data_IF_846663924506
#
_entry.id   IF_846663924506
#
_cell.length_a   1.000
_cell.length_b   1.000
_cell.length_c   1.000
_cell.angle_alpha   90.00
_cell.angle_beta   90.00
_cell.angle_gamma   90.00
#
_symmetry.space_group_name_H-M   'P 1'
#
loop_
_entity.id
_entity.type
_entity.pdbx_description
1 polymer ?
#
# COMPACT_ATOMS: atom_id res chain seq x y z
N UNK A 1 1.81 -24.95 -17.30
CA UNK A 1 2.02 -26.21 -16.56
C UNK A 1 0.52 -26.14 -16.17
N UNK A 2 -0.06 -26.99 -15.72
CA UNK A 2 -0.88 -27.83 -14.98
C UNK A 2 -1.12 -27.02 -13.41
N UNK A 3 -1.28 -26.65 -12.56
CA UNK A 3 -1.39 -26.23 -11.43
C UNK A 3 -1.67 -27.45 -10.55
N UNK A 4 -0.31 -27.26 -9.39
CA UNK A 4 -0.41 -28.62 -8.43
C UNK A 4 -1.38 -28.76 -7.21
N UNK A 5 -2.40 -29.52 -7.68
CA UNK A 5 -3.51 -29.97 -6.98
C UNK A 5 -3.35 -31.22 -5.95
N UNK A 6 -3.50 -30.93 -4.59
CA UNK A 6 -3.50 -32.19 -4.42
C UNK A 6 -5.30 -32.36 -2.93
N UNK A 7 -5.06 -33.32 -2.42
CA UNK A 7 -5.97 -33.37 -1.30
C UNK A 7 -4.85 -32.82 0.11
N UNK A 8 -5.73 -32.22 1.02
CA UNK A 8 -4.99 -32.13 2.34
C UNK A 8 -6.36 -32.79 3.50
N UNK A 9 -6.00 -33.81 4.39
CA UNK A 9 -6.43 -34.12 5.60
C UNK A 9 -6.82 -32.87 6.37
N UNK A 10 -7.04 -31.96 6.76
CA UNK A 10 -6.98 -31.11 8.56
C UNK A 10 -7.98 -32.37 9.57
N UNK A 11 -7.67 -31.12 11.17
CA UNK A 11 -8.15 -32.35 12.08
C UNK A 11 -9.67 -32.28 11.70
N UNK A 12 -9.64 -33.28 12.48
CA UNK A 12 -11.07 -33.96 11.87
C UNK A 12 -11.21 -34.94 10.93
N UNK A 13 -10.21 -35.13 10.28
CA UNK A 13 -10.35 -36.29 8.94
C UNK A 13 -10.83 -35.65 7.97
N UNK A 14 -11.26 -34.36 7.91
CA UNK A 14 -12.00 -33.82 6.50
C UNK A 14 -11.16 -33.17 5.44
N UNK A 15 -11.68 -33.64 4.52
CA UNK A 15 -10.50 -34.17 3.31
C UNK A 15 -10.69 -32.35 2.77
N UNK A 16 -9.98 -31.66 1.75
CA UNK A 16 -9.92 -30.78 1.33
C UNK A 16 -8.89 -30.50 0.18
N UNK A 17 -9.20 -30.42 -1.14
CA UNK A 17 -8.81 -29.90 -2.05
C UNK A 17 -8.64 -28.75 -2.53
N UNK A 18 -7.28 -28.60 -2.60
CA UNK A 18 -6.58 -27.13 -3.21
C UNK A 18 -4.96 -27.19 -3.78
N UNK A 19 -4.84 -26.27 -3.66
CA UNK A 19 -3.19 -25.93 -4.64
C UNK A 19 -2.28 -26.46 -3.73
N UNK A 20 -1.04 -27.06 -3.86
CA UNK A 20 0.50 -27.46 -3.36
C UNK A 20 1.06 -26.98 -3.80
N UNK A 21 2.07 -25.96 -2.79
CA UNK A 21 3.42 -25.55 -3.13
C UNK A 21 4.35 -26.51 -3.81
N UNK A 22 5.01 -25.85 -4.94
CA UNK A 22 5.77 -27.12 -5.49
C UNK A 22 6.94 -27.73 -4.18
N UNK A 23 7.18 -27.39 -2.86
CA UNK A 23 8.41 -27.86 -1.99
C UNK A 23 7.23 -28.27 -0.94
N UNK A 24 6.27 -28.89 -1.38
CA UNK A 24 5.57 -29.82 -0.18
C UNK A 24 5.70 -30.97 -0.66
N UNK A 25 6.54 -31.70 0.42
CA UNK A 25 6.33 -33.51 0.17
C UNK A 25 5.30 -34.18 -0.32
N UNK A 26 4.93 -35.74 -0.68
CA UNK A 26 3.60 -36.40 -0.49
C UNK A 26 3.42 -36.48 0.76
N UNK A 27 2.08 -36.55 1.84
CA UNK A 27 1.99 -37.29 3.31
C UNK A 27 3.41 -36.40 3.95
N UNK A 28 3.58 -35.12 3.96
CA UNK A 28 4.09 -34.41 4.72
C UNK A 28 2.90 -33.54 5.51
N UNK A 29 3.24 -33.08 6.76
CA UNK A 29 2.55 -32.01 7.62
C UNK A 29 2.05 -30.88 6.51
N UNK A 30 1.80 -29.88 6.64
CA UNK A 30 1.47 -28.27 5.45
C UNK A 30 0.74 -27.67 6.43
N UNK A 31 0.56 -26.31 6.36
CA UNK A 31 -0.04 -24.85 6.60
C UNK A 31 -0.88 -24.63 5.41
N UNK A 32 -2.04 -24.90 5.93
CA UNK A 32 -3.10 -24.05 4.49
C UNK A 32 -3.44 -22.46 5.10
N UNK A 33 -3.43 -21.98 3.70
CA UNK A 33 -3.42 -20.58 3.24
C UNK A 33 -4.92 -20.65 2.89
N UNK A 34 -5.44 -19.26 2.67
CA UNK A 34 -6.33 -18.41 1.87
C UNK A 34 -5.72 -17.30 1.53
N UNK A 35 -5.80 -16.91 -0.05
CA UNK A 35 -5.61 -16.12 -0.23
C UNK A 35 -6.83 -15.54 -1.82
N UNK A 36 -6.44 -14.17 -2.30
CA UNK A 36 -7.00 -14.11 -2.87
C UNK A 36 -6.02 -14.23 -4.81
N UNK A 37 -6.93 -15.32 -5.88
CA UNK A 37 -6.28 -15.09 -7.07
C UNK A 37 -6.52 -13.42 -7.97
N UNK A 38 -5.78 -13.04 -9.23
CA UNK A 38 -6.10 -12.02 -9.64
C UNK A 38 -7.48 -11.99 -10.15
N UNK A 39 -8.06 -13.17 -10.36
CA UNK A 39 -9.75 -12.69 -10.87
C UNK A 39 -10.49 -12.69 -9.43
N UNK A 40 -9.87 -12.61 -8.43
CA UNK A 40 -10.43 -12.07 -7.02
C UNK A 40 -11.25 -13.14 -6.13
N UNK A 41 -10.97 -14.22 -6.90
CA UNK A 41 -11.28 -15.71 -6.20
C UNK A 41 -10.69 -16.27 -4.85
N UNK A 42 -11.10 -17.04 -3.66
CA UNK A 42 -10.24 -17.32 -2.68
C UNK A 42 -10.09 -18.66 -3.67
N UNK A 43 -8.38 -18.54 -2.72
CA UNK A 43 -7.90 -20.12 -3.30
C UNK A 43 -7.05 -20.66 -2.02
N UNK A 44 -7.69 -21.74 -1.91
CA UNK A 44 -6.84 -22.59 -0.56
C UNK A 44 -5.08 -22.40 -1.56
N UNK A 45 -4.49 -22.59 -0.35
CA UNK A 45 -3.37 -23.20 -0.89
C UNK A 45 -2.02 -24.16 0.30
N UNK A 46 -1.90 -25.08 -0.10
CA UNK A 46 -1.24 -26.40 1.09
C UNK A 46 0.45 -25.75 1.00
N UNK A 47 0.95 -25.07 1.73
CA UNK A 47 2.70 -24.72 1.93
C UNK A 47 3.58 -25.64 2.79
N UNK A 48 4.65 -26.03 2.69
CA UNK A 48 5.13 -26.19 3.85
C UNK A 48 5.72 -25.82 5.06
N UNK A 49 5.21 -26.20 5.95
CA UNK A 49 4.87 -25.87 7.63
C UNK A 49 5.80 -25.47 8.01
N UNK A 50 7.26 -25.06 7.29
CA UNK A 50 8.15 -24.34 7.65
C UNK A 50 8.81 -23.80 6.67
N UNK A 51 8.88 -22.19 6.20
CA UNK A 51 9.55 -21.52 5.08
C UNK A 51 10.61 -22.05 4.69
N UNK A 52 11.07 -22.00 2.91
CA UNK A 52 11.77 -22.76 3.04
C UNK A 52 12.50 -21.52 1.96
N UNK A 53 14.16 -21.93 1.13
CA UNK A 53 14.48 -20.73 1.09
C UNK A 53 14.09 -20.42 -0.66
N UNK A 54 13.30 -21.05 -1.03
CA UNK A 54 12.70 -20.71 -2.53
C UNK A 54 11.28 -20.81 -2.68
N UNK A 55 10.27 -20.37 -1.25
CA UNK A 55 9.28 -20.15 -1.11
C UNK A 55 8.63 -19.53 -2.10
N UNK A 56 9.03 -18.61 -2.16
CA UNK A 56 8.60 -16.84 -2.84
C UNK A 56 8.81 -17.30 -4.60
N UNK A 57 9.52 -18.47 -4.96
CA UNK A 57 10.51 -18.62 -6.27
C UNK A 57 8.82 -19.94 -6.58
N UNK A 58 7.83 -20.14 -6.21
CA UNK A 58 6.64 -20.94 -6.71
C UNK A 58 5.67 -19.69 -7.62
N UNK A 59 5.89 -20.42 -8.95
CA UNK A 59 4.85 -19.84 -9.51
C UNK A 59 3.26 -19.35 -9.10
N UNK A 60 2.36 -20.79 -8.56
CA UNK A 60 1.29 -20.34 -7.97
C UNK A 60 1.32 -19.58 -7.04
N UNK A 61 2.16 -19.91 -5.97
CA UNK A 61 2.02 -18.62 -4.80
C UNK A 61 2.51 -17.24 -5.10
N UNK A 62 3.41 -16.82 -6.37
CA UNK A 62 3.34 -15.56 -6.99
C UNK A 62 2.23 -15.16 -7.61
N UNK A 63 1.39 -15.79 -8.20
CA UNK A 63 -0.48 -14.96 -8.43
C UNK A 63 -0.99 -14.94 -7.45
N UNK A 64 -0.66 -15.65 -6.54
CA UNK A 64 -1.89 -15.26 -5.03
C UNK A 64 -1.14 -13.98 -4.34
N UNK A 65 -0.09 -13.49 -3.81
CA UNK A 65 0.98 -12.50 -3.72
C UNK A 65 1.62 -11.48 -4.98
N UNK A 66 1.90 -10.48 -3.78
CA UNK A 66 2.75 -9.46 -4.86
C UNK A 66 4.05 -9.05 -4.18
N UNK A 67 4.62 -10.18 -3.70
CA UNK A 67 6.03 -10.13 -3.13
C UNK A 67 6.93 -8.83 -3.79
N UNK A 68 7.69 -8.01 -3.00
CA UNK A 68 8.59 -7.38 -3.73
C UNK A 68 9.84 -7.97 -4.36
N UNK A 69 10.05 -9.47 -4.40
CA UNK A 69 11.14 -9.86 -4.67
C UNK A 69 11.35 -9.70 -6.70
N UNK A 70 12.35 -9.39 -7.18
CA UNK A 70 12.52 -9.07 -8.28
C UNK A 70 11.77 -8.17 -8.96
N UNK A 71 11.11 -7.69 -8.33
CA UNK A 71 10.22 -6.70 -8.73
C UNK A 71 10.95 -4.91 -8.98
N UNK A 72 10.41 -4.55 -9.79
CA UNK A 72 10.76 -3.05 -9.95
C UNK A 72 9.22 -2.21 -9.56
N UNK A 73 9.81 -1.57 -8.27
CA UNK A 73 9.03 -0.46 -7.97
C UNK A 73 8.95 0.82 -8.17
N UNK A 74 7.65 1.54 -8.52
CA UNK A 74 7.95 2.95 -8.50
C UNK A 74 7.60 3.31 -6.78
N UNK A 75 7.94 4.43 -5.83
CA UNK A 75 7.74 5.11 -4.78
C UNK A 75 7.36 6.31 -5.26
N UNK A 76 6.06 7.02 -4.94
CA UNK A 76 5.90 8.21 -5.43
C UNK A 76 6.50 9.69 -4.80
N UNK A 77 7.10 9.41 -3.66
CA UNK A 77 7.60 10.40 -2.97
C UNK A 77 9.12 10.51 -2.37
N UNK A 78 10.16 10.36 -3.00
CA UNK A 78 11.09 10.42 -1.79
C UNK A 78 11.69 11.23 -0.98
N UNK A 79 10.70 12.56 -0.68
CA UNK A 79 10.55 13.60 0.51
C UNK A 79 10.03 13.48 1.56
N UNK A 80 9.23 12.05 1.49
CA UNK A 80 8.58 11.82 2.43
C UNK A 80 9.11 11.12 3.71
N UNK A 81 8.65 11.47 5.19
CA UNK A 81 9.41 11.08 6.34
C UNK A 81 9.57 9.68 6.06
N UNK A 82 8.67 8.99 5.52
CA UNK A 82 8.45 7.44 5.31
C UNK A 82 9.34 6.55 4.29
N UNK A 83 9.96 7.42 3.17
CA UNK A 83 10.66 7.12 1.99
C UNK A 83 11.70 6.24 2.50
N UNK A 84 12.79 6.70 3.22
CA UNK A 84 13.86 5.70 3.21
C UNK A 84 13.59 4.69 4.02
N UNK A 85 12.74 4.59 4.94
CA UNK A 85 11.92 3.68 5.64
C UNK A 85 11.74 2.17 4.51
N UNK A 86 10.57 2.75 3.60
CA UNK A 86 10.00 2.01 2.93
C UNK A 86 10.45 1.61 1.65
N UNK A 87 11.90 2.32 1.26
CA UNK A 87 12.79 2.15 0.02
C UNK A 87 13.82 0.61 0.94
N UNK A 88 14.70 1.37 1.95
CA UNK A 88 15.16 0.25 2.73
C UNK A 88 14.65 -1.08 3.04
N UNK A 89 13.36 -1.40 3.69
CA UNK A 89 12.48 -2.94 3.45
C UNK A 89 12.63 -3.39 2.00
N UNK A 90 11.76 -2.57 1.15
CA UNK A 90 11.24 -2.82 -0.06
C UNK A 90 12.85 -3.34 -0.74
N UNK A 91 14.02 -2.56 -0.53
CA UNK A 91 15.41 -3.08 -1.34
C UNK A 91 15.70 -4.68 -0.50
N UNK A 92 15.52 -4.51 0.94
CA UNK A 92 15.30 -5.81 1.76
C UNK A 92 14.63 -7.17 0.85
N UNK A 93 13.55 -6.84 0.79
CA UNK A 93 12.73 -7.47 0.18
C UNK A 93 12.98 -7.89 -0.63
N UNK A 94 14.41 -7.85 -1.62
CA UNK A 94 14.49 -8.67 -2.74
C UNK A 94 14.11 -7.77 -4.04
N UNK A 95 13.91 -6.45 -3.65
CA UNK A 95 13.17 -5.47 -5.01
C UNK A 95 14.43 -5.29 -6.29
N UNK A 96 14.24 -5.85 -7.60
CA UNK A 96 15.03 -5.40 -8.59
C UNK A 96 15.48 -3.69 -8.92
N UNK A 97 14.60 -2.83 -8.76
CA UNK A 97 14.75 -1.88 -8.74
C UNK A 97 13.85 -0.79 -8.10
N UNK A 98 13.94 0.06 -6.77
CA UNK A 98 13.14 1.04 -6.48
C UNK A 98 13.70 2.47 -7.14
N UNK A 99 12.73 2.76 -8.46
CA UNK A 99 12.27 4.03 -8.61
C UNK A 99 11.47 5.13 -7.67
N UNK A 100 12.58 6.09 -7.43
CA UNK A 100 12.03 7.17 -6.19
C UNK A 100 11.54 8.59 -6.66
N UNK A 101 10.41 8.57 -6.88
CA UNK A 101 10.05 9.91 -6.95
C UNK A 101 10.79 10.95 -6.57
N UNK A 102 11.11 11.69 -6.87
CA UNK A 102 11.89 13.31 -6.33
C UNK A 102 11.03 14.77 -7.17
N UNK A 103 10.28 15.04 -6.35
CA UNK A 103 9.92 16.48 -6.86
C UNK A 103 10.52 17.37 -6.35
N UNK A 104 10.90 18.85 -7.04
CA UNK A 104 11.81 19.69 -7.44
C UNK A 104 13.24 19.35 -6.64
N UNK A 105 13.95 18.17 -7.85
CA UNK A 105 15.16 17.63 -7.58
C UNK A 105 16.28 18.93 -7.42
N UNK A 106 15.94 20.50 -7.74
CA UNK A 106 16.96 21.07 -7.57
C UNK A 106 16.63 21.79 -6.15
N UNK A 107 15.75 21.26 -4.98
CA UNK A 107 16.13 21.53 -3.62
C UNK A 107 16.17 20.42 -2.78
N UNK A 108 17.46 20.42 -2.18
CA UNK A 108 18.04 19.51 -0.87
C UNK A 108 16.79 19.04 0.13
N UNK A 109 17.16 18.26 0.67
CA UNK A 109 16.58 17.46 1.40
C UNK A 109 17.39 16.53 2.45
N UNK A 110 16.97 16.14 3.50
CA UNK A 110 17.86 15.42 4.86
C UNK A 110 18.08 13.92 3.89
N UNK A 111 16.46 13.56 3.65
CA UNK A 111 16.52 12.23 3.29
C UNK A 111 17.60 11.45 1.91
N UNK A 112 17.70 12.55 1.34
CA UNK A 112 18.25 12.20 -0.03
C UNK A 112 19.56 11.08 -0.56
N UNK A 113 20.28 11.57 0.43
CA UNK A 113 21.65 11.01 0.17
C UNK A 113 21.66 9.60 1.31
N UNK A 114 20.78 9.64 2.43
CA UNK A 114 20.60 8.15 2.42
C UNK A 114 19.76 7.49 1.40
N UNK A 115 18.50 7.63 0.66
CA UNK A 115 18.22 7.15 -0.69
C UNK A 115 19.34 6.54 -1.70
N UNK A 116 19.80 7.24 -1.92
CA UNK A 116 21.32 7.01 -2.66
C UNK A 116 22.63 6.16 -1.74
N UNK A 117 21.72 6.14 -0.67
CA UNK A 117 22.87 5.04 -0.41
C UNK A 117 22.30 3.35 -0.52
N UNK A 118 21.36 2.98 -0.95
CA UNK A 118 20.40 2.27 -0.75
C UNK A 118 20.74 1.39 -2.47
N UNK A 119 21.26 0.33 -2.30
CA UNK A 119 22.35 -0.20 -3.72
C UNK A 119 21.29 -0.20 -4.73
N UNK A 120 19.97 -0.45 -4.62
CA UNK A 120 18.55 -0.61 -5.78
C UNK A 120 17.87 0.53 -5.66
N UNK A 121 18.30 1.94 -5.79
CA UNK A 121 17.78 3.12 -5.55
C UNK A 121 17.86 3.85 -6.99
N UNK A 122 16.97 4.12 -7.33
CA UNK A 122 17.04 5.02 -8.43
C UNK A 122 16.05 6.47 -8.53
N UNK A 123 16.78 7.97 -8.19
CA UNK A 123 16.07 8.89 -8.16
C UNK A 123 15.35 8.99 -9.27
N UNK A 124 14.34 9.25 -9.38
CA UNK A 124 13.39 9.81 -10.88
C UNK A 124 12.61 11.15 -10.69
N UNK A 125 12.50 12.16 -11.97
CA UNK A 125 11.81 13.52 -11.70
C UNK A 125 9.91 12.96 -11.66
N UNK A 126 9.61 13.24 -10.32
CA UNK A 126 8.31 12.98 -10.23
C UNK A 126 7.37 13.69 -9.26
N UNK A 127 6.84 15.26 -9.74
CA UNK A 127 5.48 15.61 -8.85
C UNK A 127 4.62 15.14 -9.15
N UNK A 128 3.56 14.40 -8.35
CA UNK A 128 2.05 14.25 -8.49
C UNK A 128 1.54 15.26 -8.74
N UNK A 129 1.54 16.69 -8.67
CA UNK A 129 0.79 17.43 -8.95
C UNK A 129 0.79 18.09 -10.20
N UNK A 130 1.60 17.74 -10.98
CA UNK A 130 2.35 17.90 -12.30
C UNK A 130 2.24 17.46 -13.12
N UNK A 131 1.00 17.06 -14.46
CA UNK A 131 0.27 16.11 -14.95
C UNK A 131 1.39 15.87 -15.93
N UNK A 132 2.46 16.95 -16.69
CA UNK A 132 3.69 16.57 -17.46
C UNK A 132 4.36 15.45 -16.88
N UNK A 133 5.13 16.24 -15.45
CA UNK A 133 5.78 15.19 -14.71
C UNK A 133 5.33 13.81 -14.99
N UNK A 134 3.81 13.85 -14.24
CA UNK A 134 3.67 12.13 -13.91
C UNK A 134 3.32 11.65 -15.72
N UNK A 135 3.10 12.55 -16.67
CA UNK A 135 2.98 11.53 -18.18
C UNK A 135 4.21 11.45 -18.39
N UNK A 136 5.11 11.79 -18.74
CA UNK A 136 6.74 11.77 -18.91
C UNK A 136 7.36 10.61 -18.11
N UNK A 137 7.55 10.86 -16.75
CA UNK A 137 7.57 9.30 -16.18
C UNK A 137 7.09 7.99 -16.41
N UNK A 138 5.89 8.18 -17.03
CA UNK A 138 4.90 6.49 -17.31
C UNK A 138 5.24 6.60 -18.74
N UNK A 139 5.64 7.72 -19.66
CA UNK A 139 6.68 7.18 -20.73
C UNK A 139 7.50 6.13 -20.76
N UNK A 140 8.38 6.36 -19.59
CA UNK A 140 9.68 5.73 -19.51
C UNK A 140 10.00 4.93 -18.75
N UNK A 141 9.13 4.94 -17.33
CA UNK A 141 8.79 3.56 -16.86
C UNK A 141 7.78 2.89 -16.54
N UNK A 142 6.76 3.50 -17.03
CA UNK A 142 5.28 2.85 -16.51
C UNK A 142 4.95 1.31 -16.99
N UNK A 143 5.45 1.02 -18.42
CA UNK A 143 5.78 -0.49 -18.83
C UNK A 143 6.50 -1.19 -18.34
N UNK A 144 7.41 -1.00 -17.31
CA UNK A 144 8.65 -1.17 -16.53
C UNK A 144 8.24 -1.30 -15.17
N UNK A 145 7.06 -0.78 -14.75
CA UNK A 145 6.97 -0.86 -13.21
C UNK A 145 5.86 -1.73 -12.76
N UNK A 146 6.20 -2.39 -11.72
CA UNK A 146 5.71 -3.96 -11.23
C UNK A 146 4.91 -3.26 -9.88
N UNK A 147 5.40 -2.67 -9.24
CA UNK A 147 4.80 -2.26 -7.69
C UNK A 147 4.54 -0.71 -8.07
N UNK A 148 3.64 -0.17 -8.15
CA UNK A 148 3.37 1.02 -7.44
C UNK A 148 3.22 1.06 -5.85
N UNK A 149 3.93 2.50 -5.67
CA UNK A 149 3.48 2.52 -4.03
C UNK A 149 3.35 4.24 -4.13
N UNK A 150 2.10 4.59 -3.51
CA UNK A 150 1.50 5.77 -3.50
C UNK A 150 1.77 6.00 -1.87
N UNK A 151 3.05 6.86 -1.81
CA UNK A 151 3.17 7.64 -0.56
C UNK A 151 3.54 8.96 -0.76
N UNK A 152 3.19 9.70 -1.42
CA UNK A 152 3.00 11.44 -1.56
C UNK A 152 1.63 11.29 -1.25
N UNK A 153 2.09 12.22 0.08
CA UNK A 153 0.71 12.99 0.81
C UNK A 153 0.80 14.37 1.14
N UNK A 154 -0.11 15.39 1.09
CA UNK A 154 0.32 16.53 1.68
C UNK A 154 -0.72 16.35 3.01
N UNK A 155 0.00 17.21 4.40
CA UNK A 155 -1.37 16.65 5.75
C UNK A 155 -0.65 18.47 5.94
N UNK A 156 -2.05 19.04 6.37
CA UNK A 156 -2.16 20.48 7.29
C UNK A 156 -3.08 20.19 8.52
N UNK A 157 -2.17 20.05 9.71
CA UNK A 157 -3.04 20.35 11.13
C UNK A 157 -3.54 21.47 10.99
N UNK A 158 -5.12 21.72 11.90
CA UNK A 158 -6.30 22.55 11.98
C UNK A 158 -7.54 22.15 11.54
N UNK A 159 -8.46 22.62 12.45
CA UNK A 159 -10.08 22.16 12.04
C UNK A 159 -10.27 23.08 10.75
N UNK A 160 -11.70 22.94 10.20
CA UNK A 160 -11.57 23.47 9.21
C UNK A 160 -12.51 25.16 9.54
N UNK A 161 -13.01 25.22 10.89
CA UNK A 161 -13.68 26.36 11.40
C UNK A 161 -12.46 27.25 11.55
N UNK A 162 -11.28 26.49 12.27
CA UNK A 162 -10.00 27.41 12.35
C UNK A 162 -9.53 28.31 11.34
N UNK A 163 -9.66 27.59 10.15
CA UNK A 163 -9.19 28.13 8.94
C UNK A 163 -9.61 29.63 8.40
N UNK A 164 -8.89 30.44 7.95
CA UNK A 164 -9.54 31.59 7.35
C UNK A 164 -9.85 31.58 5.66
N UNK A 165 -8.78 30.86 5.38
CA UNK A 165 -9.06 30.19 3.38
C UNK A 165 -8.61 28.81 3.14
N UNK A 166 -9.34 27.93 1.95
CA UNK A 166 -9.34 26.87 1.38
C UNK A 166 -7.94 26.60 0.92
N UNK A 167 -7.24 26.92 1.09
CA UNK A 167 -5.54 26.86 -0.05
C UNK A 167 -5.11 25.69 0.43
N UNK A 168 -5.05 25.44 1.84
CA UNK A 168 -4.39 23.92 1.89
C UNK A 168 -5.54 22.82 1.63
N UNK A 169 -6.64 22.92 1.46
CA UNK A 169 -7.35 22.34 1.60
C UNK A 169 -7.51 21.72 0.20
N UNK A 170 -7.00 22.84 -0.68
CA UNK A 170 -6.87 22.55 -1.93
C UNK A 170 -5.30 21.86 -1.89
N UNK A 171 -4.82 22.16 -1.83
CA UNK A 171 -2.95 21.45 -1.72
C UNK A 171 -3.61 19.84 -1.08
N UNK A 172 -4.45 19.73 0.16
CA UNK A 172 -4.46 18.87 -0.08
C UNK A 172 -4.92 17.72 -0.76
N UNK A 173 -5.84 18.29 -1.10
CA UNK A 173 -7.22 17.68 -2.68
C UNK A 173 -6.09 17.31 -3.95
N UNK A 174 -5.21 18.32 -4.05
CA UNK A 174 -4.26 18.28 -5.26
C UNK A 174 -2.84 17.22 -4.92
N UNK A 175 -2.85 16.67 -3.91
CA UNK A 175 -1.97 16.02 -3.77
C UNK A 175 -2.37 14.12 -3.51
N UNK A 176 -3.01 14.72 -2.79
CA UNK A 176 -3.25 12.97 -1.85
C UNK A 176 -4.54 12.35 -3.12
N UNK A 177 -5.45 13.04 -3.45
CA UNK A 177 -6.39 12.57 -4.61
C UNK A 177 -6.25 13.41 -5.73
N UNK A 178 -6.09 14.05 -6.29
CA UNK A 178 -5.70 14.38 -7.44
C UNK A 178 -4.70 13.64 -8.28
N UNK A 179 -3.64 13.76 -7.69
CA UNK A 179 -2.11 13.41 -7.31
C UNK A 179 -2.25 12.10 -7.87
N UNK A 180 -2.87 10.91 -6.89
CA UNK A 180 -3.31 9.79 -7.30
C UNK A 180 -4.06 9.13 -8.40
N UNK A 181 -5.27 10.54 -8.55
CA UNK A 181 -5.97 10.16 -9.64
C UNK A 181 -4.63 10.09 -11.45
N UNK A 182 -4.05 11.09 -11.46
CA UNK A 182 -2.99 11.60 -12.23
C UNK A 182 -2.09 10.30 -12.64
N UNK A 183 -1.11 9.55 -11.48
CA UNK A 183 -1.01 8.39 -11.74
C UNK A 183 -1.64 7.14 -12.01
N UNK A 184 -2.83 7.19 -11.99
CA UNK A 184 -3.55 5.93 -12.49
C UNK A 184 -3.91 6.33 -13.54
N UNK A 185 -4.21 7.21 -14.49
CA UNK A 185 -4.06 7.66 -15.55
C UNK A 185 -3.50 7.31 -16.11
N UNK A 186 -1.82 7.38 -15.66
CA UNK A 186 -0.79 7.47 -16.76
C UNK A 186 -0.07 6.59 -16.06
N UNK A 187 0.27 5.90 -15.42
CA UNK A 187 0.55 4.17 -14.96
C UNK A 187 -0.01 3.14 -15.22
N UNK A 188 -1.91 3.19 -14.63
CA UNK A 188 -2.78 2.49 -14.99
C UNK A 188 -2.84 1.52 -16.19
N UNK A 189 -2.55 1.99 -17.48
CA UNK A 189 -2.86 1.68 -18.37
C UNK A 189 -1.89 0.49 -18.97
N UNK A 190 -0.32 1.00 -18.60
CA UNK A 190 0.24 0.12 -18.97
C UNK A 190 0.37 -0.97 -18.24
N UNK A 191 0.63 -0.71 -16.58
CA UNK A 191 0.27 -1.93 -15.76
C UNK A 191 -0.71 -2.94 -15.93
N UNK A 192 -1.56 -2.64 -16.81
CA UNK A 192 -2.86 -3.56 -16.85
C UNK A 192 -2.30 -4.44 -17.67
N UNK A 193 -1.85 -4.07 -18.83
CA UNK A 193 -0.91 -4.69 -19.84
C UNK A 193 0.27 -5.80 -19.17
N UNK A 194 0.55 -5.15 -18.31
CA UNK A 194 1.56 -6.37 -17.63
C UNK A 194 0.78 -6.88 -16.60
N UNK A 195 0.08 -6.94 -15.57
CA UNK A 195 -0.62 -7.92 -14.66
C UNK A 195 -0.86 -9.44 -15.49
N UNK A 196 -0.84 -9.06 -17.06
CA UNK A 196 -1.03 -9.79 -17.88
C UNK A 196 -0.13 -11.04 -18.70
N UNK A 197 1.32 -10.20 -18.06
CA UNK A 197 2.43 -11.04 -18.60
C UNK A 197 2.81 -12.13 -17.70
N UNK A 198 2.54 -13.37 -18.24
CA UNK A 198 2.56 -14.54 -17.42
C UNK A 198 4.18 -14.81 -16.59
N UNK A 199 4.72 -13.93 -17.22
CA UNK A 199 6.47 -14.17 -16.34
C UNK A 199 6.67 -13.47 -15.16
N UNK A 200 6.15 -12.36 -14.94
CA UNK A 200 5.88 -11.69 -13.47
C UNK A 200 4.23 -11.16 -13.18
N UNK A 201 3.36 -12.09 -12.78
CA UNK A 201 1.89 -12.17 -12.88
C UNK A 201 1.98 -11.68 -11.53
N UNK A 202 2.80 -10.87 -10.84
CA UNK A 202 2.72 -10.24 -9.29
C UNK A 202 2.75 -8.56 -9.31
N UNK A 203 1.52 -7.97 -9.65
CA UNK A 203 1.71 -6.21 -9.91
C UNK A 203 0.75 -5.69 -8.75
N UNK A 204 1.13 -4.79 -8.46
CA UNK A 204 0.45 -3.77 -7.17
C UNK A 204 0.25 -2.91 -7.10
N UNK A 205 -0.60 -2.57 -6.84
CA UNK A 205 -1.22 -0.87 -7.26
C UNK A 205 -1.11 -0.53 -5.41
N UNK A 206 -0.08 0.04 -4.56
CA UNK A 206 -0.61 0.35 -3.07
C UNK A 206 -0.57 1.57 -2.75
N UNK A 207 -1.76 2.02 -2.28
CA UNK A 207 -1.84 3.26 -1.51
C UNK A 207 -1.59 3.39 -0.07
N UNK A 208 -1.48 4.57 0.07
CA UNK A 208 -0.83 4.61 1.90
C UNK A 208 -1.90 5.99 2.51
N UNK A 209 -3.15 5.72 3.15
CA UNK A 209 -4.21 6.50 3.19
C UNK A 209 -3.83 7.10 4.59
N UNK A 210 -4.98 7.85 5.08
CA UNK A 210 -4.98 7.89 6.32
C UNK A 210 -6.91 6.74 6.84
N UNK A 211 -6.01 6.67 8.12
CA UNK A 211 -7.15 5.52 8.64
C UNK A 211 -8.22 6.56 8.71
N UNK A 212 -8.33 7.54 9.10
CA UNK A 212 -9.54 9.11 8.94
C UNK A 212 -10.54 9.16 7.82
N UNK A 213 -9.85 8.31 6.18
CA UNK A 213 -10.83 8.44 5.43
C UNK A 213 -12.47 7.47 5.81
N UNK A 214 -12.14 6.70 7.02
CA UNK A 214 -13.66 6.06 7.53
C UNK A 214 -14.11 7.44 7.90
N UNK A 215 -13.86 7.89 9.32
CA UNK A 215 -14.42 8.74 9.76
C UNK A 215 -13.74 9.71 10.13
N UNK A 216 -14.04 11.29 10.16
CA UNK A 216 -12.95 12.36 10.06
C UNK A 216 -12.64 12.77 11.21
N UNK A 217 -11.21 13.03 11.89
CA UNK A 217 -10.95 13.84 12.64
C UNK A 217 -10.43 15.10 12.78
N UNK A 218 -11.42 15.76 13.35
CA UNK A 218 -11.85 17.01 13.56
C UNK A 218 -10.47 18.31 13.68
N UNK A 219 -9.25 17.63 14.26
CA UNK A 219 -8.03 18.45 14.22
C UNK A 219 -7.40 18.06 12.79
N UNK A 220 -8.03 17.30 12.08
CA UNK A 220 -7.47 17.29 10.27
C UNK A 220 -8.56 17.61 9.39
N UNK A 221 -9.14 18.05 9.15
CA UNK A 221 -10.66 18.01 9.03
C UNK A 221 -10.43 17.90 7.31
N UNK A 222 -9.98 18.80 6.84
CA UNK A 222 -9.35 18.69 5.18
C UNK A 222 -8.47 17.63 4.67
N UNK A 223 -8.15 17.07 5.71
CA UNK A 223 -6.95 16.36 5.45
C UNK A 223 -7.71 14.74 5.16
N UNK A 224 -8.63 14.16 6.02
CA UNK A 224 -9.60 13.34 6.83
C UNK A 224 -10.30 13.22 5.07
N UNK A 225 -10.75 14.84 4.73
CA UNK A 225 -12.13 14.61 3.49
C UNK A 225 -10.88 14.34 2.66
N UNK A 226 -9.87 14.88 1.77
CA UNK A 226 -8.85 14.11 0.82
C UNK A 226 -8.21 13.11 1.27
N UNK A 227 -8.61 11.80 2.23
CA UNK A 227 -8.26 10.64 2.31
C UNK A 227 -9.48 9.71 2.09
N UNK A 228 -10.74 10.83 2.71
CA UNK A 228 -11.72 9.90 1.98
C UNK A 228 -11.93 9.88 0.40
N UNK A 229 -11.55 10.84 -0.15
CA UNK A 229 -11.41 11.24 -1.89
C UNK A 229 -10.88 9.88 -2.39
N UNK A 230 -9.35 9.91 -1.89
CA UNK A 230 -8.60 8.71 -2.17
C UNK A 230 -9.55 7.38 -2.02
N UNK A 231 -9.59 7.08 -0.66
CA UNK A 231 -10.07 6.19 -0.29
C UNK A 231 -11.54 5.77 -1.48
N UNK A 232 -12.23 6.21 -1.88
CA UNK A 232 -13.36 6.48 -3.01
C UNK A 232 -12.75 5.82 -4.18
N UNK A 233 -11.59 6.98 -4.39
CA UNK A 233 -11.20 6.97 -5.67
C UNK A 233 -10.46 5.02 -5.99
N UNK A 234 -10.05 4.59 -4.88
CA UNK A 234 -9.29 3.33 -4.64
C UNK A 234 -10.05 2.19 -5.12
N UNK A 235 -11.46 2.72 -4.54
CA UNK A 235 -12.22 1.25 -4.97
C UNK A 235 -12.85 1.37 -6.23
N UNK A 236 -12.42 2.47 -7.15
CA UNK A 236 -12.56 2.52 -8.54
C UNK A 236 -11.68 1.72 -9.28
N UNK A 237 -10.43 2.44 -8.93
CA UNK A 237 -9.48 1.33 -9.33
C UNK A 237 -9.21 0.01 -9.36
N UNK A 238 -9.50 -0.48 -7.86
CA UNK A 238 -9.89 -2.34 -7.69
C UNK A 238 -10.48 -2.60 -8.98
N UNK A 239 -11.49 -1.79 -9.09
CA UNK A 239 -12.31 -2.50 -10.25
C UNK A 239 -11.81 -1.83 -11.65
N UNK A 240 -10.89 -1.29 -11.72
CA UNK A 240 -10.67 -1.08 -13.17
C UNK A 240 -9.02 -2.00 -13.52
N UNK A 241 -8.39 -2.18 -12.38
CA UNK A 241 -6.90 -2.58 -12.69
C UNK A 241 -7.02 -4.05 -12.57
N UNK A 242 -8.65 -4.64 -12.04
CA UNK A 242 -8.44 -6.30 -11.65
C UNK A 242 -8.37 -6.98 -13.07
N UNK A 243 -9.17 -6.35 -14.31
CA UNK A 243 -9.23 -7.16 -15.50
C UNK A 243 -8.08 -7.74 -16.13
N UNK A 244 -6.65 -6.55 -15.78
CA UNK A 244 -5.27 -6.50 -15.50
C UNK A 244 -4.31 -7.65 -14.41
N UNK A 245 -4.87 -7.77 -13.65
CA UNK A 245 -4.70 -8.86 -12.64
C UNK A 245 -3.60 -8.19 -11.66
N UNK A 246 -4.10 -6.59 -11.64
CA UNK A 246 -3.34 -6.04 -10.55
C UNK A 246 -4.21 -5.64 -9.27
N UNK A 247 -3.59 -6.42 -8.12
CA UNK A 247 -3.58 -6.06 -6.83
C UNK A 247 -3.84 -4.94 -5.97
N UNK A 248 -4.83 -4.20 -6.19
CA UNK A 248 -4.97 -3.33 -4.82
C UNK A 248 -4.71 -3.24 -3.35
N UNK A 249 -3.50 -2.60 -3.27
CA UNK A 249 -3.57 -2.79 -1.65
C UNK A 249 -3.27 -1.73 -1.00
N UNK A 250 -4.42 -1.14 0.03
CA UNK A 250 -4.44 -0.01 0.81
C UNK A 250 -3.72 -0.42 2.45
N UNK A 251 -2.70 0.33 2.48
CA UNK A 251 -2.37 0.67 4.00
C UNK A 251 -3.53 2.00 4.58
N UNK A 252 -4.07 1.70 5.41
CA UNK A 252 -4.37 2.30 6.69
C UNK A 252 -4.08 2.85 7.67
N UNK A 253 -3.39 4.10 7.59
CA UNK A 253 -2.58 4.17 9.00
C UNK A 253 -2.72 5.29 9.56
N UNK A 254 -2.89 4.63 10.89
CA UNK A 254 -2.96 6.16 11.81
C UNK A 254 -2.06 7.39 11.36
N UNK A 255 -2.24 8.07 12.96
CA UNK A 255 -1.18 9.34 12.82
C UNK A 255 0.13 8.77 12.68
N UNK A 256 1.28 9.48 11.97
CA UNK A 256 2.79 8.51 11.82
C UNK A 256 3.76 9.59 12.58
N UNK A 257 4.81 9.49 12.98
CA UNK A 257 5.84 9.64 13.44
C UNK A 257 6.37 10.44 12.71
N UNK A 258 6.12 12.22 12.83
CA UNK A 258 6.47 13.15 11.18
C UNK A 258 5.97 14.41 12.35
N UNK A 259 6.60 15.40 11.25
CA UNK A 259 6.68 16.60 11.77
C UNK A 259 4.54 17.53 11.95
N UNK A 260 3.94 16.68 11.06
CA UNK A 260 3.10 17.04 10.84
C UNK A 260 1.85 16.58 12.02
N UNK A 261 2.36 15.36 12.79
CA UNK A 261 1.75 14.73 13.73
C UNK A 261 2.34 14.96 14.98
N UNK A 262 3.40 15.78 15.06
CA UNK A 262 3.73 16.28 16.37
C UNK A 262 3.37 16.38 17.60
N UNK A 263 2.10 17.17 17.38
CA UNK A 263 0.80 17.58 18.50
C UNK A 263 0.40 16.36 19.41
N UNK A 264 0.23 15.74 18.29
CA UNK A 264 -0.95 14.40 18.79
C UNK A 264 0.11 13.45 19.86
N UNK A 265 -0.76 13.11 21.03
CA UNK A 265 0.52 12.22 22.21
C UNK A 265 0.25 10.82 20.94
N UNK A 266 1.15 9.83 21.57
CA UNK A 266 1.16 9.05 21.47
C UNK A 266 0.13 7.80 21.94
N UNK A 267 -0.54 6.76 20.94
CA UNK A 267 0.66 6.22 19.88
C UNK A 267 0.58 6.89 18.37
N UNK A 268 1.79 6.62 18.01
CA UNK A 268 1.98 6.93 16.62
C UNK A 268 2.37 6.02 15.54
N UNK A 269 2.63 5.78 14.31
CA UNK A 269 3.62 4.77 13.58
C UNK A 269 5.18 5.60 13.25
N UNK A 270 5.93 4.27 13.56
CA UNK A 270 6.65 4.45 13.03
C UNK A 270 7.31 4.26 11.94
N UNK A 271 7.84 4.71 10.58
CA UNK A 271 8.34 4.75 9.30
C UNK A 271 8.57 3.49 9.47
N UNK A 272 9.51 3.03 10.12
CA UNK A 272 10.28 1.35 9.91
C UNK A 272 8.94 0.43 10.25
N UNK A 273 7.70 0.47 11.62
CA UNK A 273 6.74 -0.24 11.18
C UNK A 273 6.25 -0.16 10.04
N UNK A 274 5.67 1.23 9.76
CA UNK A 274 4.64 0.84 8.16
C UNK A 274 5.14 0.51 6.98
N UNK A 275 6.45 0.74 7.00
CA UNK A 275 7.37 -0.50 5.71
C UNK A 275 7.53 -1.68 5.84
N UNK A 276 7.46 -2.32 7.34
CA UNK A 276 7.18 -3.43 7.65
C UNK A 276 5.77 -3.89 7.32
N UNK A 277 4.66 -3.36 7.86
CA UNK A 277 3.77 -3.77 7.19
C UNK A 277 3.52 -3.52 5.65
N UNK A 278 3.69 -2.65 5.05
CA UNK A 278 3.77 -2.78 3.40
C UNK A 278 4.54 -3.98 2.99
N UNK A 279 5.64 -4.59 3.37
CA UNK A 279 6.17 -5.63 2.93
C UNK A 279 5.64 -6.93 2.97
N UNK A 280 5.11 -6.99 4.25
CA UNK A 280 4.52 -8.37 4.82
C UNK A 280 2.96 -8.01 3.92
N UNK A 281 2.48 -7.11 4.18
CA UNK A 281 0.87 -6.88 3.27
C UNK A 281 0.96 -7.25 1.68
N UNK A 282 2.26 -7.03 0.77
CA UNK A 282 2.48 -7.35 -0.40
C UNK A 282 3.33 -8.99 -0.62
N UNK A 283 3.47 -9.50 0.29
CA UNK A 283 4.01 -11.22 0.52
C UNK A 283 2.54 -11.85 1.09
N UNK A 284 2.24 -11.08 1.71
CA UNK A 284 0.58 -11.93 2.03
C UNK A 284 -0.64 -11.78 1.38
N UNK A 285 -0.32 -10.67 -0.13
CA UNK A 285 -0.99 -10.54 -1.09
C UNK A 285 -2.43 -10.27 -0.31
N UNK A 286 -2.49 -9.32 0.66
CA UNK A 286 -3.58 -8.41 1.54
C UNK A 286 -3.83 -7.52 0.59
N UNK A 287 -5.34 -7.24 0.03
CA UNK A 287 -6.31 -6.11 -0.63
C UNK A 287 -6.10 -4.63 -0.10
N UNK A 288 -6.64 -4.81 2.44
CA UNK A 288 -6.05 -3.52 3.12
C UNK A 288 -5.72 -4.34 4.42
N UNK A 289 -4.45 -3.49 5.15
CA UNK A 289 -4.22 -3.24 6.13
C UNK A 289 -4.20 -1.78 6.95
N UNK A 290 -4.03 -2.40 8.49
CA UNK A 290 -4.09 -0.80 9.40
C UNK A 290 -3.28 -1.34 9.89
N UNK A 291 -2.37 0.25 10.14
CA UNK A 291 -1.35 -0.03 10.56
C UNK A 291 -1.33 1.30 11.99
N UNK A 292 -1.27 0.66 12.95
CA UNK A 292 -0.99 1.39 14.50
C UNK A 292 -2.20 1.09 15.05
N UNK A 293 -2.04 1.26 16.45
CA UNK A 293 -2.96 1.26 17.34
C UNK A 293 -4.57 1.92 17.29
N UNK A 294 -4.28 3.24 16.56
CA UNK A 294 -5.47 4.08 16.29
C UNK A 294 -6.11 3.52 15.29
N UNK A 295 -5.46 2.57 13.62
CA UNK A 295 -5.95 2.57 12.73
C UNK A 295 -6.67 1.28 12.87
N UNK A 296 -6.33 0.53 14.15
CA UNK A 296 -6.97 -1.36 14.33
C UNK A 296 -8.20 -0.96 15.16
N UNK A 297 -8.20 0.22 16.30
CA UNK A 297 -9.29 0.87 16.75
C UNK A 297 -10.07 1.64 16.38
N UNK A 298 -10.09 2.61 15.72
CA UNK A 298 -10.86 3.11 14.71
C UNK A 298 -11.60 2.45 13.75
N UNK A 299 -10.89 0.97 12.98
CA UNK A 299 -11.78 0.18 11.68
C UNK A 299 -12.73 -0.41 12.75
N UNK A 300 -12.39 -1.09 13.74
CA UNK A 300 -12.84 -2.14 14.83
C UNK A 300 -14.72 -1.35 15.21
N UNK A 301 -14.14 0.07 15.89
CA UNK A 301 -15.09 0.93 15.82
C UNK A 301 -16.30 1.32 14.90
N UNK A 302 -15.61 1.28 13.47
CA UNK A 302 -16.19 1.72 12.49
C UNK A 302 -17.32 0.49 11.64
N UNK A 303 -16.74 -0.39 12.05
CA UNK A 303 -17.58 -2.07 12.02
C UNK A 303 -18.39 -2.06 12.45
N UNK A 304 -18.35 -2.12 14.00
CA UNK A 304 -19.65 -1.90 14.94
C UNK A 304 -20.29 -1.41 14.94
N UNK A 305 -20.29 0.03 14.44
CA UNK A 305 -20.85 1.31 14.08
C UNK A 305 -20.61 2.56 13.29
N UNK A 306 -20.53 3.18 12.79
CA UNK A 306 -19.72 4.13 11.76
C UNK A 306 -20.62 6.02 12.15
N UNK A 307 -22.21 5.85 12.84
CA UNK A 307 -22.55 6.90 13.13
C UNK A 307 -22.15 7.21 14.83
N UNK A 308 -22.31 6.14 15.44
CA UNK A 308 -21.49 6.26 16.69
C UNK A 308 -19.90 6.61 16.91
N UNK A 309 -18.84 5.89 16.22
CA UNK A 309 -18.09 6.46 16.03
C UNK A 309 -17.98 8.09 15.69
N UNK A 310 -18.87 8.09 14.84
CA UNK A 310 -18.52 9.16 14.59
C UNK A 310 -18.94 10.82 15.65
N UNK A 311 -20.13 10.05 16.50
CA UNK A 311 -20.28 10.97 17.66
C UNK A 311 -19.46 11.09 18.79
N UNK A 312 -18.57 9.97 18.99
CA UNK A 312 -17.42 10.02 20.00
C UNK A 312 -16.21 10.64 19.33
N UNK A 313 -16.49 10.68 18.17
CA UNK A 313 -14.98 11.51 17.15
C UNK A 313 -15.43 12.89 17.23
N UNK A 314 -16.81 13.52 17.76
CA UNK A 314 -17.39 14.71 17.65
C UNK A 314 -17.53 15.23 18.96
N UNK A 315 -17.09 14.22 20.25
CA UNK A 315 -17.80 14.72 21.48
C UNK A 315 -16.28 14.90 22.44
N UNK A 316 -15.70 14.65 21.77
CA UNK A 316 -14.04 14.73 22.96
C UNK A 316 -13.44 15.95 23.10
N UNK A 317 -13.97 16.82 22.64
CA UNK A 317 -13.63 18.55 22.70
C UNK A 317 -14.07 19.59 24.13
N UNK A 318 -14.05 18.78 24.79
CA UNK A 318 -14.99 18.15 26.42
C UNK A 318 -14.09 18.50 27.88
N UNK A 319 -12.67 18.12 27.37
CA UNK A 319 -12.11 17.71 28.98
C UNK A 319 -10.59 18.08 28.74
N UNK A 320 -10.03 19.88 28.23
CA UNK A 320 -9.21 20.18 28.93
C UNK A 320 -9.45 21.52 29.51
N UNK A 321 -9.49 20.83 30.91
CA UNK A 321 -9.16 22.26 31.99
C UNK A 321 -7.71 22.31 32.13
#
# INVERSE_FOLDING_TARGET
MPWRIGTVIIEGNVPIICHVHGDVPRGSEVRIINRLDKSGQGVLMALPKEDTPAMDDDPQLRELTCDPKYRRILLTDGRSSDAIAIATALSAAGAATIFVGESEAWRPYPGRAALLAINNVVLVPLDVTDEKSVRELAGEIGGKTDILVNNARFVRPGGILDRVDTVFARSEMEVNYLGLMRLAQAFGPAMRGRGADGTNSAAAWVNIISVYAYSNHPAFGSFSASSAAAFSLTQCLRAELRPGGIRVFNLYVGPTDDEWHQPLPPPKVAPAALAKALVAGLQDGLEDAYVGDVARDLIDRWRAGPKLLEREMTGSTGDVE
#
